data_IF_119600231270
#
_entry.id   IF_119600231270
#
_cell.length_a   1.000
_cell.length_b   1.000
_cell.length_c   1.000
_cell.angle_alpha   90.00
_cell.angle_beta   90.00
_cell.angle_gamma   90.00
#
_symmetry.space_group_name_H-M   'P 1'
#
loop_
_entity.id
_entity.type
_entity.pdbx_description
1 polymer ?
#
# COMPACT_ATOMS: atom_id res chain seq x y z
N UNK A 1 -15.16 -2.72 -24.86
CA UNK A 1 -14.03 -3.57 -23.50
C UNK A 1 -13.63 -2.84 -22.38
N UNK A 2 -14.56 -3.10 -20.89
CA UNK A 2 -14.34 -2.31 -19.62
C UNK A 2 -12.96 -2.66 -19.77
N UNK A 3 -11.67 -2.01 -19.73
CA UNK A 3 -10.60 -2.29 -19.45
C UNK A 3 -10.44 -2.42 -17.98
N UNK A 4 -10.41 -4.15 -17.09
CA UNK A 4 -10.54 -4.38 -15.75
C UNK A 4 -9.34 -4.08 -15.16
N UNK A 5 -9.44 -3.19 -13.92
CA UNK A 5 -8.38 -2.56 -13.50
C UNK A 5 -7.68 -4.11 -12.34
N UNK A 6 -6.73 -4.52 -13.12
CA UNK A 6 -5.78 -5.94 -12.20
C UNK A 6 -5.65 -5.14 -10.66
N UNK A 7 -5.72 -3.90 -10.03
CA UNK A 7 -5.66 -3.58 -8.73
C UNK A 7 -6.78 -3.09 -9.00
N UNK A 8 -7.83 -3.34 -7.70
CA UNK A 8 -9.24 -2.89 -7.50
C UNK A 8 -9.36 -2.36 -6.06
N UNK A 9 -8.86 -2.51 -5.38
CA UNK A 9 -8.92 -1.57 -4.36
C UNK A 9 -7.44 -1.66 -3.26
N UNK A 10 -6.95 -0.78 -2.43
CA UNK A 10 -6.03 -0.43 -1.51
C UNK A 10 -6.94 -0.28 -0.29
N UNK A 11 -7.53 -1.12 0.71
CA UNK A 11 -7.38 -0.92 2.01
C UNK A 11 -6.50 -0.46 2.66
N UNK A 12 -6.40 0.50 3.45
CA UNK A 12 -5.39 1.30 3.78
C UNK A 12 -6.00 1.39 5.61
N UNK A 13 -5.96 1.21 6.58
CA UNK A 13 -6.04 1.57 8.15
C UNK A 13 -5.07 1.67 8.95
N UNK A 14 -5.30 2.08 10.09
CA UNK A 14 -4.43 2.09 11.37
C UNK A 14 -5.19 1.63 12.14
N UNK A 15 -4.22 0.30 12.88
CA UNK A 15 -4.30 -0.15 14.47
C UNK A 15 -3.25 0.32 15.36
N UNK A 16 -3.76 0.96 16.49
CA UNK A 16 -2.21 1.95 17.25
C UNK A 16 -2.02 2.46 15.97
N UNK A 17 -0.22 2.00 16.42
CA UNK A 17 0.58 2.86 15.78
C UNK A 17 0.95 2.30 14.15
N UNK A 18 0.45 0.82 14.03
CA UNK A 18 0.22 0.34 12.76
C UNK A 18 -0.59 0.68 11.74
N UNK A 19 0.07 1.40 10.69
CA UNK A 19 -0.44 1.65 9.21
C UNK A 19 -0.30 -0.40 8.75
N UNK A 20 -1.61 -0.54 8.43
CA UNK A 20 -1.98 -1.78 7.88
C UNK A 20 -2.62 -1.20 6.17
N UNK A 21 -2.41 -2.27 5.14
CA UNK A 21 -2.71 -2.28 4.07
C UNK A 21 -3.06 -3.89 3.40
N UNK A 22 -3.87 -3.91 3.00
CA UNK A 22 -4.45 -4.78 1.91
C UNK A 22 -4.59 -4.65 0.14
N UNK A 23 -4.24 -5.15 -0.33
CA UNK A 23 -4.54 -5.05 -1.99
C UNK A 23 -5.63 -6.18 -2.73
N UNK A 24 -7.00 -5.73 -2.94
CA UNK A 24 -7.93 -6.25 -3.63
C UNK A 24 -7.20 -6.67 -5.19
N UNK A 25 -6.79 -7.64 -5.33
CA UNK A 25 -6.31 -7.58 -7.20
C UNK A 25 -7.22 -8.80 -7.80
N UNK A 26 -7.66 -8.12 -9.03
CA UNK A 26 -8.38 -9.31 -9.98
C UNK A 26 -7.37 -10.10 -10.69
N UNK A 27 -6.53 -10.25 -10.81
CA UNK A 27 -5.18 -11.11 -11.32
C UNK A 27 -3.95 -11.27 -11.29
N UNK A 28 -3.38 -11.90 -11.64
CA UNK A 28 -1.57 -12.26 -11.70
C UNK A 28 -1.76 -13.23 -10.30
N UNK A 29 -2.67 -14.00 -9.66
CA UNK A 29 -2.99 -14.51 -8.43
C UNK A 29 -1.52 -15.31 -8.11
N UNK A 30 -1.21 -16.40 -8.59
CA UNK A 30 0.12 -17.51 -8.20
C UNK A 30 1.66 -16.64 -8.73
N UNK A 31 1.03 -15.53 -9.94
CA UNK A 31 2.38 -14.76 -10.45
C UNK A 31 2.92 -13.90 -9.68
N UNK A 32 1.57 -12.83 -8.61
CA UNK A 32 1.78 -11.92 -8.54
C UNK A 32 3.08 -11.52 -7.28
N UNK A 33 3.92 -10.34 -7.41
CA UNK A 33 4.51 -10.06 -6.22
C UNK A 33 4.07 -8.54 -5.89
N UNK A 34 4.03 -8.19 -4.74
CA UNK A 34 3.60 -6.73 -4.17
C UNK A 34 4.85 -6.20 -3.91
N UNK A 35 4.83 -4.93 -3.72
CA UNK A 35 6.07 -4.09 -3.29
C UNK A 35 5.38 -2.51 -2.59
N UNK A 36 5.51 -1.93 -1.41
CA UNK A 36 4.30 -0.62 -0.81
C UNK A 36 5.27 0.37 -0.70
N UNK A 37 5.07 1.52 -1.17
CA UNK A 37 5.71 2.70 -0.95
C UNK A 37 4.81 3.71 0.07
N UNK A 38 5.48 4.11 1.34
CA UNK A 38 4.48 4.61 2.03
C UNK A 38 5.07 6.27 2.03
N UNK A 39 4.19 7.03 1.69
CA UNK A 39 4.24 8.73 1.66
C UNK A 39 3.44 9.29 3.01
N UNK A 40 4.03 10.44 3.56
CA UNK A 40 3.44 11.18 4.62
C UNK A 40 3.46 12.45 3.79
N UNK A 41 2.49 13.19 4.12
CA UNK A 41 2.14 14.78 3.29
C UNK A 41 2.84 15.93 3.54
N UNK A 42 3.62 16.24 2.58
CA UNK A 42 4.17 17.13 2.98
C UNK A 42 6.10 16.89 2.35
N UNK A 43 6.50 15.32 2.27
CA UNK A 43 7.16 14.84 1.77
C UNK A 43 7.07 14.33 0.31
N UNK A 44 8.14 14.37 -0.74
CA UNK A 44 8.45 14.58 -2.06
C UNK A 44 8.59 13.26 -2.05
N UNK A 45 9.84 12.81 -1.12
CA UNK A 45 9.98 11.32 -1.06
C UNK A 45 9.48 10.21 -0.40
N UNK A 46 9.17 8.73 -0.39
CA UNK A 46 8.83 7.59 0.22
C UNK A 46 9.52 7.64 1.77
N UNK A 47 8.80 7.41 2.79
CA UNK A 47 9.33 7.67 4.44
C UNK A 47 9.97 6.01 4.50
N UNK A 48 8.81 4.95 3.49
CA UNK A 48 9.56 3.68 3.62
C UNK A 48 8.87 2.52 2.24
N UNK A 49 9.58 1.78 2.05
CA UNK A 49 9.79 0.94 0.94
C UNK A 49 9.74 -0.37 1.24
N UNK A 50 9.20 -0.91 0.86
CA UNK A 50 9.23 -2.76 1.11
C UNK A 50 9.81 -3.38 -0.52
N UNK A 51 10.74 -4.32 -0.26
CA UNK A 51 10.82 -5.54 -1.25
C UNK A 51 9.85 -5.66 -1.86
N UNK A 52 9.46 -6.63 -3.18
CA UNK A 52 8.75 -7.44 -3.58
C UNK A 52 8.79 -8.50 -2.91
N UNK A 53 6.94 -8.88 -2.22
CA UNK A 53 6.98 -10.15 -1.76
C UNK A 53 5.35 -10.63 -2.33
N UNK A 54 5.19 -12.02 -2.00
CA UNK A 54 3.92 -12.61 -2.96
C UNK A 54 2.60 -12.31 -1.77
N UNK A 55 2.89 -11.33 -0.99
CA UNK A 55 1.82 -10.97 0.34
C UNK A 55 1.53 -9.84 -0.85
N UNK A 56 -0.05 -9.78 -0.72
CA UNK A 56 -0.73 -8.67 -1.08
C UNK A 56 -1.19 -8.00 -0.02
N UNK A 57 -0.44 -8.05 1.58
CA UNK A 57 -0.70 -7.21 2.54
C UNK A 57 0.47 -6.48 3.21
N UNK A 58 0.38 -5.63 3.58
CA UNK A 58 1.73 -5.13 4.85
C UNK A 58 1.49 -4.15 5.81
N UNK A 59 2.16 -3.59 6.21
CA UNK A 59 2.43 -3.30 7.77
C UNK A 59 3.87 -2.81 8.15
N UNK A 60 3.11 -1.23 8.49
CA UNK A 60 4.74 -0.33 9.38
C UNK A 60 3.72 0.50 10.59
N UNK A 61 5.19 0.28 11.23
CA UNK A 61 4.74 1.32 12.60
C UNK A 61 5.10 2.75 11.76
N UNK A 62 4.33 3.31 12.34
CA UNK A 62 4.33 4.65 12.17
C UNK A 62 3.89 5.54 13.65
N UNK A 63 5.14 6.44 13.91
CA UNK A 63 5.05 7.19 15.39
C UNK A 63 4.08 8.32 15.30
N UNK A 64 4.85 9.27 14.23
CA UNK A 64 4.32 10.73 13.76
C UNK A 64 2.86 10.72 13.49
N UNK A 65 2.32 11.79 14.13
CA UNK A 65 0.85 11.88 13.41
C UNK A 65 0.94 12.59 12.12
N UNK A 66 0.14 12.66 10.98
CA UNK A 66 0.05 13.12 9.91
C UNK A 66 -0.89 12.36 9.15
N UNK A 67 -0.68 13.17 7.70
CA UNK A 67 -1.71 12.34 6.70
C UNK A 67 -0.26 11.36 6.20
N UNK A 68 -1.62 10.39 5.55
CA UNK A 68 -0.63 9.20 4.75
C UNK A 68 -1.16 8.68 3.61
N UNK A 69 -0.13 8.15 2.98
CA UNK A 69 -0.67 7.16 1.33
C UNK A 69 0.47 6.31 1.23
N UNK A 70 -0.38 5.19 0.65
CA UNK A 70 0.61 3.86 -0.15
C UNK A 70 0.35 3.28 -1.45
N UNK A 71 1.48 3.81 -1.98
CA UNK A 71 1.82 3.69 -3.70
C UNK A 71 2.04 2.31 -3.49
N UNK A 72 0.93 1.51 -3.89
CA UNK A 72 1.11 -0.03 -4.46
C UNK A 72 1.57 -0.78 -5.58
N UNK A 73 3.03 -1.40 -5.79
CA UNK A 73 3.39 -1.74 -6.87
C UNK A 73 3.10 -3.19 -7.33
N UNK A 74 2.30 -3.82 -8.16
CA UNK A 74 1.96 -5.61 -8.55
C UNK A 74 2.88 -5.81 -9.47
N UNK A 75 3.57 -6.69 -9.24
CA UNK A 75 4.48 -7.06 -10.40
C UNK A 75 4.20 -8.59 -11.07
N UNK A 76 4.21 -8.77 -11.88
CA UNK A 76 3.82 -10.23 -13.04
C UNK A 76 4.91 -11.38 -12.49
N UNK A 77 5.59 -11.56 -11.84
CA UNK A 77 7.13 -12.33 -11.63
C UNK A 77 7.30 -13.44 -13.53
N UNK A 78 5.77 -13.57 -13.83
CA UNK A 78 6.79 -14.34 -15.14
C UNK A 78 6.34 -13.64 -16.24
N UNK A 79 6.04 -12.56 -16.47
CA UNK A 79 6.43 -11.37 -17.21
C UNK A 79 7.33 -9.98 -17.43
N UNK A 80 7.43 -9.95 -15.82
CA UNK A 80 8.25 -8.73 -15.39
C UNK A 80 7.01 -7.70 -15.77
N UNK A 81 5.94 -7.64 -15.51
CA UNK A 81 4.84 -6.50 -16.31
C UNK A 81 5.03 -5.79 -14.69
N UNK A 82 4.91 -4.46 -14.32
CA UNK A 82 4.39 -3.80 -12.75
C UNK A 82 3.33 -3.00 -13.32
N UNK A 83 2.79 -2.83 -12.47
CA UNK A 83 1.06 -2.20 -12.09
C UNK A 83 1.27 -1.33 -11.28
N UNK A 84 0.85 -0.07 -10.72
CA UNK A 84 1.21 0.40 -9.86
C UNK A 84 -0.49 1.37 -9.30
N UNK A 85 -1.07 1.36 -8.65
CA UNK A 85 -1.90 2.85 -8.21
C UNK A 85 -1.71 2.74 -6.54
N UNK A 86 -1.91 3.95 -5.88
CA UNK A 86 -1.88 4.59 -4.75
C UNK A 86 -3.15 4.94 -4.09
N UNK A 87 -3.19 4.45 -3.05
CA UNK A 87 -4.74 4.25 -1.90
C UNK A 87 -5.40 6.07 -1.97
N UNK A 88 -6.08 5.99 -1.83
CA UNK A 88 -6.55 7.16 -0.55
C UNK A 88 -5.79 7.31 0.70
N UNK A 89 -5.86 9.28 0.63
CA UNK A 89 -5.22 9.42 1.85
C UNK A 89 -5.87 8.95 3.25
N UNK A 90 -5.01 8.87 4.09
CA UNK A 90 -5.58 8.57 5.88
C UNK A 90 -4.58 9.56 6.79
N UNK A 91 -5.41 9.73 7.43
CA UNK A 91 -4.98 10.27 8.71
C UNK A 91 -4.46 9.50 9.91
N UNK A 92 -3.74 9.93 10.44
CA UNK A 92 -3.20 9.17 11.82
C UNK A 92 -3.44 10.20 12.91
N UNK A 93 -3.97 10.25 14.08
CA UNK A 93 -4.20 10.81 15.11
C UNK A 93 -3.36 10.33 16.24
N UNK A 94 -3.20 10.71 17.09
CA UNK A 94 -2.11 10.53 18.28
C UNK A 94 -3.69 10.26 19.46
N UNK A 95 -3.55 9.25 19.27
CA UNK A 95 -4.61 8.82 20.51
C UNK A 95 -4.05 8.59 21.70
N UNK A 96 -4.70 9.77 22.44
CA UNK A 96 -4.34 10.29 23.91
C UNK A 96 -5.12 8.98 24.48
N UNK A 97 -4.87 8.21 25.28
CA UNK A 97 -5.34 7.36 25.74
C UNK A 97 -5.24 7.92 27.37
N UNK A 98 -6.87 8.40 27.96
CA UNK A 98 -7.16 9.20 28.84
C UNK A 98 -7.38 8.69 29.83
#
# INVERSE_FOLDING_TARGET
>A
MLKQELIQNIEVFFTKNYLQVKVIAAGFEESAAYAFYVYKAGNSEAIAKSAYKKFDTYQLEILEPGEYRVKVFMKNTKTGQVITQTSERIQKTNIVEY
#
